data_IF_140735499986
#
_entry.id   IF_140735499986
#
_cell.length_a   1.000
_cell.length_b   1.000
_cell.length_c   1.000
_cell.angle_alpha   90.00
_cell.angle_beta   90.00
_cell.angle_gamma   90.00
#
_symmetry.space_group_name_H-M   'P 1'
#
loop_
_entity.id
_entity.type
_entity.pdbx_description
1 polymer ?
#
# COMPACT_ATOMS: atom_id res chain seq x y z
N UNK A 1 -5.61 -32.58 -28.51
CA UNK A 1 -6.58 -33.20 -29.61
C UNK A 1 -7.52 -34.28 -29.15
N UNK A 2 -8.69 -34.15 -29.24
CA UNK A 2 -9.86 -34.90 -28.63
C UNK A 2 -10.69 -34.76 -27.47
N UNK A 3 -12.09 -34.35 -28.28
CA UNK A 3 -13.43 -33.95 -27.36
C UNK A 3 -13.95 -34.77 -27.13
N UNK A 4 -14.80 -34.59 -25.76
CA UNK A 4 -15.65 -35.28 -26.07
C UNK A 4 -16.91 -34.53 -26.04
N UNK A 5 -18.18 -35.14 -26.51
CA UNK A 5 -19.55 -34.21 -27.21
C UNK A 5 -20.01 -35.09 -26.18
N UNK A 6 -21.03 -34.32 -25.72
CA UNK A 6 -22.70 -34.78 -24.91
C UNK A 6 -23.65 -33.86 -25.68
N UNK A 7 -24.33 -34.63 -26.14
CA UNK A 7 -25.55 -33.97 -27.24
C UNK A 7 -27.08 -34.75 -26.83
N UNK A 8 -28.22 -33.90 -26.13
CA UNK A 8 -29.47 -34.74 -26.22
C UNK A 8 -30.34 -33.23 -26.13
N UNK A 9 -30.52 -32.85 -27.29
CA UNK A 9 -32.27 -32.95 -27.85
C UNK A 9 -32.83 -32.11 -26.84
N UNK A 10 -33.85 -30.93 -27.40
CA UNK A 10 -34.88 -30.68 -27.76
C UNK A 10 -36.09 -29.80 -26.97
N UNK A 11 -36.80 -28.89 -27.27
CA UNK A 11 -37.83 -28.53 -26.22
C UNK A 11 -38.50 -27.18 -26.96
N UNK A 12 -38.74 -26.93 -28.00
CA UNK A 12 -39.35 -25.28 -28.91
C UNK A 12 -40.23 -25.09 -27.76
N UNK A 13 -40.54 -23.80 -27.53
CA UNK A 13 -41.71 -22.73 -28.19
C UNK A 13 -41.84 -21.31 -28.12
N UNK A 14 -41.79 -20.86 -29.38
CA UNK A 14 -42.41 -19.52 -29.45
C UNK A 14 -43.84 -19.34 -28.76
N UNK A 15 -44.26 -18.06 -28.20
CA UNK A 15 -45.16 -17.19 -27.98
C UNK A 15 -44.81 -15.90 -28.27
N UNK A 16 -45.62 -15.23 -29.16
CA UNK A 16 -45.71 -13.63 -29.57
C UNK A 16 -47.25 -13.98 -28.76
N UNK A 17 -47.32 -12.44 -28.19
CA UNK A 17 -48.56 -11.43 -27.42
C UNK A 17 -48.22 -10.45 -26.84
N UNK A 18 -48.75 -9.11 -27.76
CA UNK A 18 -48.65 -7.87 -27.09
C UNK A 18 -49.83 -7.70 -27.00
N UNK A 19 -50.00 -6.42 -25.93
CA UNK A 19 -51.27 -5.19 -25.96
C UNK A 19 -51.63 -5.56 -24.46
N UNK A 20 -51.85 -3.95 -23.78
CA UNK A 20 -53.25 -3.72 -23.29
C UNK A 20 -53.28 -3.75 -21.72
N UNK A 21 -53.12 -2.95 -21.23
CA UNK A 21 -53.91 -1.67 -20.73
C UNK A 21 -54.31 -2.12 -18.85
N UNK A 22 -53.68 -1.53 -18.07
CA UNK A 22 -54.48 -0.15 -16.88
C UNK A 22 -55.85 -0.89 -16.46
N UNK A 23 -55.22 -0.99 -15.39
CA UNK A 23 -55.83 0.11 -14.18
C UNK A 23 -55.81 -0.11 -12.12
N UNK A 24 -55.49 1.39 -11.86
CA UNK A 24 -55.50 1.39 -10.47
C UNK A 24 -56.68 1.04 -9.86
N UNK A 25 -56.05 0.49 -8.25
CA UNK A 25 -57.23 0.42 -7.53
C UNK A 25 -56.44 0.89 -6.21
N UNK A 26 -56.59 1.75 -5.26
CA UNK A 26 -56.13 2.12 -4.06
C UNK A 26 -57.03 1.86 -3.16
N UNK A 27 -56.39 0.93 -1.94
CA UNK A 27 -57.00 1.19 -0.47
C UNK A 27 -55.41 0.99 0.12
N UNK A 28 -55.04 1.79 1.42
CA UNK A 28 -55.74 2.21 2.67
C UNK A 28 -55.92 1.39 3.21
N UNK A 29 -55.69 0.98 4.53
CA UNK A 29 -54.82 1.50 6.03
C UNK A 29 -54.73 0.67 6.72
N UNK A 30 -53.09 1.38 7.63
CA UNK A 30 -53.81 0.99 9.64
C UNK A 30 -51.68 0.84 9.36
N UNK A 31 -51.57 2.40 10.03
CA UNK A 31 -51.99 2.65 11.69
C UNK A 31 -50.98 1.68 12.70
N UNK A 32 -49.79 1.82 13.20
CA UNK A 32 -49.57 2.12 14.92
C UNK A 32 -48.57 3.41 14.75
N UNK A 33 -48.62 4.49 15.56
CA UNK A 33 -48.13 5.49 15.90
C UNK A 33 -47.66 5.45 17.32
N UNK A 34 -46.29 5.92 17.89
CA UNK A 34 -45.70 7.01 19.02
C UNK A 34 -44.21 6.65 18.97
N UNK A 35 -43.38 7.59 19.21
CA UNK A 35 -42.96 8.68 20.06
C UNK A 35 -41.88 8.33 21.10
N UNK A 36 -41.05 8.93 21.66
CA UNK A 36 -40.70 10.06 21.52
C UNK A 36 -39.07 10.14 23.43
N UNK A 37 -38.16 11.27 22.88
CA UNK A 37 -37.55 11.55 24.53
C UNK A 37 -36.29 10.29 24.22
N UNK A 38 -35.01 11.09 24.29
CA UNK A 38 -34.76 12.26 24.86
C UNK A 38 -34.17 12.28 26.10
N UNK A 39 -33.21 13.13 26.13
CA UNK A 39 -31.83 13.91 27.25
C UNK A 39 -30.97 13.49 27.86
N UNK A 40 -29.96 14.28 28.12
CA UNK A 40 -28.52 14.18 28.84
C UNK A 40 -28.71 14.18 30.41
N UNK A 41 -27.46 13.75 30.55
CA UNK A 41 -26.78 14.54 31.79
C UNK A 41 -24.81 13.71 31.99
N UNK A 42 -24.49 14.67 32.64
CA UNK A 42 -22.97 14.31 33.10
C UNK A 42 -23.30 14.31 34.63
N UNK A 43 -22.04 13.36 35.07
CA UNK A 43 -21.06 13.33 36.40
C UNK A 43 -20.74 11.86 36.65
N UNK A 44 -19.79 11.21 37.23
CA UNK A 44 -18.80 12.11 38.48
C UNK A 44 -18.74 11.11 39.57
N UNK A 45 -17.44 10.22 39.47
CA UNK A 45 -16.56 10.15 40.29
C UNK A 45 -17.14 8.68 41.22
N UNK A 46 -15.77 7.77 41.34
CA UNK A 46 -15.91 6.99 42.54
C UNK A 46 -16.29 5.87 43.16
N UNK A 47 -15.35 4.65 43.60
CA UNK A 47 -15.33 3.88 44.17
C UNK A 47 -14.12 2.54 43.91
N UNK A 48 -13.89 1.72 44.76
CA UNK A 48 -13.10 2.24 46.03
C UNK A 48 -11.66 1.54 46.21
N UNK A 49 -11.07 1.79 46.92
CA UNK A 49 -9.64 1.38 47.53
C UNK A 49 -10.05 -0.36 48.30
N UNK A 50 -9.14 -1.19 48.02
CA UNK A 50 -8.76 -2.33 49.09
C UNK A 50 -7.54 -2.85 49.51
N UNK A 51 -7.32 -3.39 50.47
CA UNK A 51 -6.02 -2.63 51.07
C UNK A 51 -4.61 -3.45 51.24
N UNK A 52 -3.89 -3.11 52.37
CA UNK A 52 -2.37 -3.64 52.49
C UNK A 52 -2.31 -4.55 52.92
N UNK A 53 -1.48 -5.75 53.56
CA UNK A 53 -0.80 -6.23 54.38
C UNK A 53 0.35 -6.94 54.52
N UNK A 54 1.45 -7.40 55.07
CA UNK A 54 2.45 -6.31 55.25
C UNK A 54 3.76 -7.52 55.13
N UNK A 55 5.25 -6.83 54.43
CA UNK A 55 6.46 -7.56 53.89
C UNK A 55 6.85 -8.41 55.43
N UNK A 56 8.17 -9.29 55.74
CA UNK A 56 9.02 -10.02 56.15
C UNK A 56 10.32 -8.82 56.12
N UNK A 57 11.35 -8.55 56.72
CA UNK A 57 12.54 -7.81 57.25
C UNK A 57 13.41 -8.08 56.49
N UNK A 58 14.40 -6.96 56.32
CA UNK A 58 15.66 -7.02 55.84
C UNK A 58 16.73 -7.63 56.29
N UNK A 59 17.46 -8.67 55.58
CA UNK A 59 18.62 -9.06 56.33
C UNK A 59 19.75 -8.40 55.29
N UNK A 60 20.96 -7.98 55.78
CA UNK A 60 22.01 -7.29 55.45
C UNK A 60 23.23 -8.05 55.09
N UNK A 61 23.30 -8.76 53.52
CA UNK A 61 24.19 -9.80 52.84
C UNK A 61 25.06 -8.49 52.24
N UNK A 62 26.67 -9.20 52.16
CA UNK A 62 27.55 -8.24 51.26
C UNK A 62 27.74 -7.65 49.77
N UNK A 63 27.88 -7.08 49.50
CA UNK A 63 27.78 -6.45 47.87
C UNK A 63 29.01 -7.37 47.15
N UNK A 64 28.84 -7.81 46.23
CA UNK A 64 30.15 -8.10 45.35
C UNK A 64 29.43 -8.32 43.73
N UNK A 65 30.04 -8.05 42.44
CA UNK A 65 29.93 -6.80 41.51
C UNK A 65 28.84 -7.66 40.44
N UNK A 66 28.50 -6.95 39.63
CA UNK A 66 28.02 -7.14 37.95
C UNK A 66 26.37 -7.40 38.07
N UNK A 67 25.57 -6.02 37.60
CA UNK A 67 24.44 -6.25 36.86
C UNK A 67 24.91 -6.54 35.56
N UNK A 68 24.53 -7.00 34.55
CA UNK A 68 24.50 -7.86 33.34
C UNK A 68 23.34 -6.75 32.77
N UNK A 69 23.46 -5.51 32.07
CA UNK A 69 22.25 -5.12 31.19
C UNK A 69 21.77 -5.89 30.01
N UNK A 70 20.56 -6.74 30.81
CA UNK A 70 19.84 -7.69 29.77
C UNK A 70 18.94 -7.08 28.78
N UNK A 71 19.66 -7.65 27.30
CA UNK A 71 19.06 -7.00 26.86
C UNK A 71 17.44 -6.99 26.62
N UNK A 72 16.54 -6.20 25.96
CA UNK A 72 14.69 -5.97 26.17
C UNK A 72 14.42 -7.66 25.26
N UNK A 73 14.10 -8.34 26.57
CA UNK A 73 13.29 -9.80 25.62
C UNK A 73 12.38 -9.72 24.39
N UNK A 74 12.33 -10.93 23.36
CA UNK A 74 12.01 -10.89 22.60
C UNK A 74 10.62 -10.34 21.96
N UNK A 75 9.75 -10.69 23.27
CA UNK A 75 8.37 -9.86 23.46
C UNK A 75 7.88 -8.14 23.53
N UNK A 76 9.05 -7.42 24.05
CA UNK A 76 9.44 -6.16 23.97
C UNK A 76 10.17 -5.64 22.54
N UNK A 77 11.01 -6.34 21.33
CA UNK A 77 10.97 -5.86 20.23
C UNK A 77 10.02 -6.24 19.38
N UNK A 78 8.97 -7.13 19.71
CA UNK A 78 7.63 -8.05 18.56
C UNK A 78 6.77 -6.69 18.82
N UNK A 79 6.38 -6.44 20.14
CA UNK A 79 5.50 -5.18 20.55
C UNK A 79 6.14 -3.94 19.91
N UNK A 80 7.26 -3.32 20.05
CA UNK A 80 7.77 -2.12 19.51
C UNK A 80 7.70 -2.58 17.86
N UNK A 81 8.38 -3.42 17.50
CA UNK A 81 7.92 -3.74 15.84
C UNK A 81 6.24 -3.61 15.51
N UNK A 82 5.35 -4.12 16.04
CA UNK A 82 3.92 -4.37 16.22
C UNK A 82 3.20 -2.41 16.12
N UNK A 83 4.34 -1.41 16.46
CA UNK A 83 3.56 -0.49 17.12
C UNK A 83 4.16 0.63 16.03
N UNK A 84 5.70 0.28 15.88
CA UNK A 84 6.42 1.20 14.47
C UNK A 84 5.52 0.50 13.16
N UNK A 85 5.42 -0.25 12.65
CA UNK A 85 4.52 -0.69 12.04
C UNK A 85 2.79 -0.35 11.51
N UNK A 86 2.60 0.66 12.55
CA UNK A 86 1.38 1.20 12.90
C UNK A 86 1.43 2.81 12.89
N UNK A 87 2.68 3.44 12.81
CA UNK A 87 2.61 4.83 12.50
C UNK A 87 2.07 5.52 11.26
N UNK A 88 1.13 6.43 11.94
CA UNK A 88 0.05 7.47 10.74
C UNK A 88 1.47 7.70 9.52
N UNK A 89 0.94 7.83 8.55
CA UNK A 89 1.34 8.63 7.53
C UNK A 89 1.45 9.86 7.88
N UNK A 90 3.19 10.34 7.81
CA UNK A 90 3.39 11.70 8.12
C UNK A 90 4.44 12.18 7.19
N UNK A 91 4.58 13.34 6.47
CA UNK A 91 5.16 14.74 6.36
C UNK A 91 6.32 15.42 6.85
N UNK A 92 7.49 15.11 6.93
CA UNK A 92 8.44 15.78 7.34
C UNK A 92 9.06 17.22 6.61
N UNK A 93 8.87 18.06 7.35
CA UNK A 93 9.81 19.47 7.13
C UNK A 93 11.02 19.40 6.50
N UNK A 94 11.17 19.74 5.54
CA UNK A 94 12.48 19.63 5.31
C UNK A 94 13.53 21.05 5.98
N UNK A 95 14.45 20.37 6.57
CA UNK A 95 15.44 21.77 7.57
C UNK A 95 16.89 21.03 7.05
N UNK A 96 16.77 21.18 5.65
CA UNK A 96 18.74 20.45 5.13
C UNK A 96 18.71 18.95 5.17
N UNK A 97 18.15 18.26 5.43
CA UNK A 97 17.92 16.89 5.91
C UNK A 97 18.18 15.81 3.81
N UNK A 98 17.55 16.96 2.96
CA UNK A 98 17.73 16.82 1.56
C UNK A 98 17.57 17.69 0.80
N UNK A 99 18.00 17.81 -0.59
CA UNK A 99 17.93 18.65 -1.56
C UNK A 99 17.06 19.64 -1.21
N UNK A 100 17.83 21.21 -1.11
CA UNK A 100 17.11 22.67 -1.09
C UNK A 100 15.58 22.63 -1.27
N UNK A 101 15.60 22.42 -3.06
CA UNK A 101 14.47 22.24 -3.53
C UNK A 101 13.01 21.91 -2.57
N UNK A 102 13.27 20.83 -1.70
CA UNK A 102 12.39 19.64 -1.22
C UNK A 102 11.65 20.79 0.13
N UNK A 103 10.55 21.16 -0.10
CA UNK A 103 9.98 21.80 1.03
C UNK A 103 9.19 20.42 2.09
N UNK A 104 8.81 19.62 1.43
CA UNK A 104 8.06 18.30 2.48
C UNK A 104 8.76 17.06 1.59
N UNK A 105 8.77 16.34 2.65
CA UNK A 105 9.32 14.72 2.33
C UNK A 105 8.53 13.82 3.25
N UNK A 106 7.98 12.79 1.78
CA UNK A 106 7.20 11.53 2.51
C UNK A 106 8.23 10.14 2.32
N UNK A 107 8.40 9.43 3.67
CA UNK A 107 8.81 8.12 3.05
C UNK A 107 7.76 7.12 3.39
N UNK A 108 7.61 5.75 2.74
CA UNK A 108 7.24 4.60 2.46
C UNK A 108 8.15 3.47 2.41
N UNK A 109 7.84 2.47 2.76
CA UNK A 109 8.29 1.21 2.51
C UNK A 109 8.46 1.07 0.84
N UNK A 110 9.15 0.88 0.06
CA UNK A 110 9.25 1.24 -1.38
C UNK A 110 9.15 1.94 -2.65
N UNK A 111 8.58 3.28 -1.54
CA UNK A 111 9.11 4.23 -2.60
C UNK A 111 8.47 5.94 -1.42
N UNK A 112 9.20 7.06 -2.22
CA UNK A 112 9.70 8.45 -1.22
C UNK A 112 9.28 9.12 -2.77
N UNK A 113 8.27 10.13 -1.62
CA UNK A 113 7.72 11.44 -2.63
C UNK A 113 8.49 12.74 -1.61
N UNK A 114 8.76 13.43 -2.60
CA UNK A 114 9.63 14.62 -2.40
C UNK A 114 8.84 15.96 -3.14
N UNK A 115 8.67 16.80 -2.61
CA UNK A 115 7.67 18.00 -2.61
C UNK A 115 7.94 19.32 -2.81
N UNK A 116 8.20 19.91 -3.60
CA UNK A 116 8.88 21.32 -4.00
C UNK A 116 7.88 22.11 -4.07
N UNK A 117 8.31 23.29 -4.58
CA UNK A 117 7.36 24.64 -4.71
C UNK A 117 6.15 23.72 -5.68
N UNK A 118 6.76 23.62 -7.23
CA UNK A 118 5.85 23.03 -7.92
C UNK A 118 5.89 21.71 -8.71
N UNK A 119 6.65 20.70 -7.92
CA UNK A 119 6.61 19.65 -8.37
C UNK A 119 6.57 18.64 -7.01
N UNK A 120 5.91 17.43 -7.60
CA UNK A 120 5.58 16.30 -6.89
C UNK A 120 6.80 14.92 -7.55
N UNK A 121 7.94 14.75 -6.82
CA UNK A 121 8.64 13.87 -7.19
C UNK A 121 8.00 12.59 -6.67
N UNK A 122 8.08 11.18 -7.46
CA UNK A 122 8.00 9.66 -6.65
C UNK A 122 9.36 8.97 -7.42
N UNK A 123 10.30 8.49 -6.32
CA UNK A 123 10.74 8.07 -6.56
C UNK A 123 10.53 6.13 -5.81
N UNK A 124 10.63 5.47 -6.97
CA UNK A 124 10.42 4.05 -6.75
C UNK A 124 11.71 3.36 -6.10
N UNK A 125 11.79 3.08 -4.66
CA UNK A 125 12.88 2.12 -4.95
C UNK A 125 13.14 0.61 -5.50
N UNK A 126 13.83 0.37 -5.43
CA UNK A 126 14.02 -1.31 -6.25
C UNK A 126 14.46 -2.01 -5.10
N UNK A 127 14.19 -2.99 -4.61
CA UNK A 127 15.04 -3.67 -3.71
C UNK A 127 16.04 -3.76 -3.66
N UNK A 128 16.78 -2.85 -2.93
CA UNK A 128 18.34 -3.04 -3.28
C UNK A 128 19.22 -4.63 -2.52
N UNK A 129 19.57 -5.21 -4.24
CA UNK A 129 19.77 -6.43 -3.40
C UNK A 129 21.67 -6.43 -2.71
N UNK A 130 21.53 -6.36 -1.55
CA UNK A 130 22.51 -5.61 -0.88
C UNK A 130 23.76 -6.83 -1.07
N UNK A 131 25.04 -6.56 -1.49
CA UNK A 131 25.94 -7.37 -1.88
C UNK A 131 26.59 -8.00 -0.26
N UNK A 132 25.90 -8.96 -0.13
CA UNK A 132 27.17 -10.02 1.25
C UNK A 132 28.72 -9.83 0.78
N UNK A 133 29.63 -8.89 2.26
CA UNK A 133 30.36 -9.12 1.85
C UNK A 133 30.90 -10.77 2.61
N UNK A 134 31.57 -11.16 1.12
CA UNK A 134 32.35 -12.51 1.15
C UNK A 134 33.41 -12.17 1.42
N UNK A 135 34.04 -12.57 2.68
CA UNK A 135 35.28 -12.76 3.18
C UNK A 135 36.07 -13.44 1.97
N UNK A 136 36.80 -12.94 1.15
CA UNK A 136 37.45 -13.31 0.77
C UNK A 136 38.94 -13.70 1.17
N UNK A 137 39.00 -15.20 1.57
CA UNK A 137 40.27 -16.25 1.65
C UNK A 137 41.03 -15.86 0.65
N UNK A 138 42.48 -15.14 0.48
CA UNK A 138 43.43 -14.70 -0.80
C UNK A 138 43.63 -15.82 -1.09
N UNK A 139 43.65 -16.31 -2.46
CA UNK A 139 44.79 -17.19 -2.91
C UNK A 139 45.30 -16.15 -4.06
N UNK A 140 46.41 -15.88 -4.59
CA UNK A 140 46.91 -14.87 -6.02
C UNK A 140 46.99 -15.94 -6.96
N UNK A 141 46.96 -15.30 -7.90
CA UNK A 141 47.28 -15.62 -9.40
C UNK A 141 45.95 -16.19 -10.27
N UNK A 142 45.67 -14.91 -10.71
CA UNK A 142 45.37 -15.14 -12.29
C UNK A 142 44.72 -13.64 -12.52
N UNK A 143 45.18 -12.45 -12.93
CA UNK A 143 44.26 -11.11 -13.19
C UNK A 143 43.98 -11.94 -14.95
N UNK A 144 42.62 -11.55 -15.07
CA UNK A 144 41.79 -11.76 -16.62
C UNK A 144 40.41 -10.43 -15.77
N UNK A 145 40.81 -9.35 -16.15
CA UNK A 145 39.63 -8.34 -16.87
C UNK A 145 38.11 -9.21 -17.64
N UNK A 146 37.27 -8.84 -16.56
CA UNK A 146 35.61 -8.77 -16.55
C UNK A 146 35.37 -7.59 -15.76
N UNK A 147 35.43 -6.33 -16.50
CA UNK A 147 34.68 -5.32 -15.88
C UNK A 147 33.43 -5.67 -16.10
N UNK A 148 32.67 -6.16 -14.99
CA UNK A 148 31.02 -6.78 -14.94
C UNK A 148 30.64 -4.71 -14.48
N UNK A 149 30.22 -4.24 -15.19
CA UNK A 149 29.44 -3.17 -14.89
C UNK A 149 28.20 -3.87 -14.21
N UNK A 150 27.80 -3.06 -12.70
CA UNK A 150 26.99 -3.33 -11.87
C UNK A 150 26.00 -2.67 -12.77
N UNK A 151 24.97 -3.23 -13.32
CA UNK A 151 23.56 -2.42 -13.70
C UNK A 151 22.87 -2.02 -12.44
N UNK A 152 23.35 -0.99 -12.11
CA UNK A 152 22.46 -0.23 -11.29
C UNK A 152 21.21 -0.28 -11.75
N UNK A 153 20.08 -1.45 -11.15
CA UNK A 153 18.69 -0.82 -11.91
C UNK A 153 18.18 0.61 -11.06
N UNK A 154 17.93 1.18 -12.31
CA UNK A 154 18.01 2.83 -12.36
C UNK A 154 16.52 2.72 -11.35
N UNK A 155 16.47 3.69 -10.22
CA UNK A 155 15.12 3.80 -9.30
C UNK A 155 13.93 4.21 -10.42
N UNK A 156 12.75 3.92 -10.62
CA UNK A 156 11.69 4.64 -11.80
C UNK A 156 11.26 5.72 -10.79
N UNK A 157 11.36 6.98 -11.57
CA UNK A 157 11.47 8.50 -10.99
C UNK A 157 10.30 9.09 -11.77
N UNK A 158 9.05 9.11 -11.45
CA UNK A 158 8.00 9.52 -11.81
C UNK A 158 7.97 10.85 -11.14
N UNK A 159 7.93 12.19 -12.05
CA UNK A 159 7.70 13.67 -11.63
C UNK A 159 6.65 14.09 -12.25
N UNK A 160 5.67 14.49 -11.30
CA UNK A 160 4.60 15.53 -11.44
C UNK A 160 4.93 16.58 -11.80
N UNK A 161 4.61 17.47 -12.58
CA UNK A 161 4.98 19.22 -12.84
C UNK A 161 3.59 19.68 -12.80
N UNK A 162 3.63 21.08 -11.85
CA UNK A 162 2.34 21.91 -11.77
C UNK A 162 2.67 23.15 -13.24
N UNK A 163 2.45 22.82 -14.14
CA UNK A 163 2.51 23.85 -15.56
C UNK A 163 1.69 25.07 -15.23
N UNK A 164 2.81 25.89 -15.89
CA UNK A 164 2.39 27.64 -15.32
C UNK A 164 1.77 27.74 -13.61
N UNK A 165 1.97 27.06 -12.89
CA UNK A 165 1.51 26.99 -11.51
C UNK A 165 2.69 28.32 -10.64
N UNK A 166 2.03 29.03 -9.53
CA UNK A 166 2.95 29.84 -9.10
C UNK A 166 4.38 29.13 -8.91
N UNK A 167 5.71 29.67 -9.10
CA UNK A 167 6.60 29.27 -8.38
C UNK A 167 7.20 29.14 -7.10
N UNK A 168 6.70 30.14 -6.46
CA UNK A 168 6.67 30.27 -5.17
C UNK A 168 5.34 30.20 -4.14
N UNK A 169 4.73 29.25 -4.24
CA UNK A 169 3.90 28.76 -3.82
C UNK A 169 3.60 29.32 -2.26
N UNK A 170 2.95 29.92 -1.33
CA UNK A 170 2.75 29.77 0.30
C UNK A 170 2.91 28.06 0.72
N UNK A 171 3.65 27.20 1.48
CA UNK A 171 3.86 25.81 1.44
C UNK A 171 4.08 25.89 3.30
N UNK A 172 2.75 25.33 3.65
CA UNK A 172 2.48 24.51 5.10
C UNK A 172 2.39 23.63 5.30
N UNK A 173 2.95 23.22 6.52
CA UNK A 173 2.36 21.44 7.26
C UNK A 173 1.35 21.59 8.13
N UNK A 174 0.17 20.95 7.76
CA UNK A 174 -1.01 21.01 8.62
C UNK A 174 -1.49 19.86 9.17
N UNK A 175 -2.09 20.18 11.02
CA UNK A 175 -2.16 19.22 11.71
C UNK A 175 -0.56 18.71 11.82
N UNK A 176 0.24 19.20 12.71
CA UNK A 176 1.61 18.75 13.57
C UNK A 176 1.22 17.40 14.07
N UNK A 177 1.88 16.19 13.86
CA UNK A 177 1.55 15.20 14.71
C UNK A 177 2.73 15.13 15.81
N UNK A 178 2.78 14.54 17.21
CA UNK A 178 3.60 14.63 18.16
C UNK A 178 4.61 14.20 18.04
N UNK A 179 4.57 12.85 17.01
CA UNK A 179 6.16 12.03 16.55
C UNK A 179 7.18 13.28 15.76
N UNK A 180 8.40 12.80 16.30
CA UNK A 180 9.13 13.73 15.71
C UNK A 180 10.18 13.18 15.00
N UNK A 181 10.94 13.52 13.84
CA UNK A 181 12.15 12.43 13.33
C UNK A 181 13.64 13.41 13.97
N UNK A 182 14.02 12.49 13.61
CA UNK A 182 15.47 12.53 13.64
C UNK A 182 16.73 12.16 12.98
N UNK A 183 17.70 12.53 12.35
CA UNK A 183 18.99 12.47 11.76
C UNK A 183 19.75 12.81 11.78
N UNK A 184 20.72 11.52 12.01
CA UNK A 184 22.07 11.35 12.61
C UNK A 184 23.13 11.38 11.40
N UNK A 185 22.62 12.18 10.05
CA UNK A 185 23.52 11.43 8.61
C UNK A 185 25.14 12.03 8.56
N UNK A 186 25.72 10.58 8.65
CA UNK A 186 27.67 10.91 8.63
C UNK A 186 28.06 11.32 10.22
N UNK A 187 29.48 11.33 9.99
CA UNK A 187 30.15 11.39 11.50
C UNK A 187 30.51 12.77 11.71
N UNK A 188 29.75 13.97 11.23
CA UNK A 188 29.55 15.41 11.71
C UNK A 188 28.47 15.74 12.55
N UNK A 189 28.76 15.76 13.91
CA UNK A 189 27.38 16.71 14.60
C UNK A 189 26.66 17.70 14.14
N UNK A 190 27.28 18.26 13.44
CA UNK A 190 26.46 19.68 12.71
C UNK A 190 25.15 19.68 11.82
N UNK A 191 25.86 18.66 11.06
CA UNK A 191 24.95 18.15 10.21
C UNK A 191 23.96 17.29 10.31
N UNK A 192 24.00 16.76 11.36
CA UNK A 192 22.57 16.20 12.55
C UNK A 192 21.53 17.23 12.46
N UNK A 193 20.30 16.61 12.02
CA UNK A 193 18.56 16.97 12.32
C UNK A 193 18.34 16.73 13.83
N UNK A 194 17.53 17.15 14.53
CA UNK A 194 16.94 16.72 15.63
C UNK A 194 15.54 17.97 15.76
N UNK A 195 14.40 16.42 16.39
CA UNK A 195 13.10 17.15 16.69
C UNK A 195 12.27 17.53 14.95
N UNK A 196 13.00 16.86 14.19
CA UNK A 196 12.14 17.42 13.13
C UNK A 196 10.35 17.46 13.16
N UNK A 197 9.74 18.19 12.53
CA UNK A 197 8.26 18.47 13.17
C UNK A 197 7.97 17.03 11.78
N UNK A 198 6.58 16.52 11.90
CA UNK A 198 5.92 15.65 11.14
C UNK A 198 4.70 16.25 11.09
N UNK A 199 3.93 16.19 10.04
CA UNK A 199 2.45 16.66 9.98
C UNK A 199 1.16 15.73 8.86
N UNK A 200 0.45 15.80 9.49
CA UNK A 200 -0.81 14.95 8.42
C UNK A 200 -0.75 15.56 7.04
N UNK A 201 -0.87 16.60 7.18
CA UNK A 201 -1.05 17.46 5.81
C UNK A 201 0.35 17.92 5.21
N UNK A 202 0.11 18.45 4.22
CA UNK A 202 0.91 19.66 3.51
C UNK A 202 -0.24 20.44 2.61
N UNK A 203 -0.30 21.46 3.29
CA UNK A 203 -1.20 22.51 1.71
C UNK A 203 -0.31 23.74 1.34
N UNK A 204 -0.54 23.57 -0.03
CA UNK A 204 0.00 24.41 -0.97
C UNK A 204 -0.87 25.62 -1.17
N UNK A 205 -0.91 26.61 -0.99
CA UNK A 205 -2.03 27.98 -1.69
C UNK A 205 -1.34 28.39 -2.50
N UNK A 206 -2.78 29.01 -3.02
CA UNK A 206 -2.49 29.78 -4.32
C UNK A 206 -1.55 29.05 -5.44
N UNK A 207 -1.71 27.49 -5.76
CA UNK A 207 -0.48 27.15 -6.79
C UNK A 207 -1.23 27.69 -8.11
N UNK A 208 -2.51 27.67 -8.82
CA UNK A 208 -2.93 28.64 -9.67
C UNK A 208 -3.36 29.82 -8.86
N UNK A 209 -4.20 30.78 -9.53
CA UNK A 209 -4.93 31.89 -8.88
C UNK A 209 -6.37 31.25 -7.87
N UNK A 210 -6.22 31.35 -7.43
CA UNK A 210 -8.16 30.75 -6.28
C UNK A 210 -7.72 29.34 -6.41
N UNK A 211 -6.74 28.24 -6.56
CA UNK A 211 -6.73 27.05 -6.18
C UNK A 211 -5.48 26.66 -5.26
N UNK A 212 -5.80 25.67 -4.58
CA UNK A 212 -5.09 25.57 -3.43
C UNK A 212 -4.53 24.07 -3.98
N UNK A 213 -3.60 23.32 -3.55
CA UNK A 213 -3.52 21.81 -3.10
C UNK A 213 -2.86 21.45 -1.83
N UNK A 214 -3.38 20.17 -1.58
CA UNK A 214 -3.51 19.65 -0.20
C UNK A 214 -3.19 18.31 -0.21
N UNK A 215 -1.91 17.67 0.34
CA UNK A 215 -1.48 16.80 0.28
C UNK A 215 -1.74 15.73 1.55
N UNK A 216 -1.83 15.18 1.70
CA UNK A 216 -2.26 13.95 2.64
C UNK A 216 -2.36 12.33 2.99
N UNK A 217 -2.68 11.95 3.97
CA UNK A 217 -2.65 10.81 3.81
C UNK A 217 -3.77 9.81 4.47
N UNK A 218 -4.36 9.14 3.46
CA UNK A 218 -5.95 8.57 4.03
C UNK A 218 -5.55 6.86 4.41
N UNK A 219 -5.67 6.36 5.68
CA UNK A 219 -5.15 4.60 5.51
C UNK A 219 -3.70 4.37 5.26
N UNK A 220 -2.89 5.28 5.44
CA UNK A 220 -1.61 4.64 5.20
C UNK A 220 -1.19 5.16 2.93
N UNK A 221 -2.39 5.58 2.66
CA UNK A 221 -2.10 5.89 1.12
C UNK A 221 -2.15 7.24 1.12
N UNK A 222 -0.77 7.82 -0.12
CA UNK A 222 -0.71 9.11 -0.68
C UNK A 222 -2.15 10.17 -1.25
N UNK A 223 -2.86 10.67 -0.53
CA UNK A 223 -3.72 11.38 -1.04
C UNK A 223 -3.26 12.83 -2.16
N UNK A 224 -4.09 13.25 -2.86
CA UNK A 224 -4.26 14.73 -3.17
C UNK A 224 -5.16 15.46 -4.07
N UNK A 225 -5.56 16.73 -2.96
CA UNK A 225 -6.80 17.33 -3.73
C UNK A 225 -6.65 18.73 -4.07
N UNK A 226 -6.80 18.84 -5.50
CA UNK A 226 -7.32 20.43 -5.67
C UNK A 226 -8.39 21.07 -5.09
N UNK A 227 -8.44 22.11 -4.44
CA UNK A 227 -9.44 22.96 -3.68
C UNK A 227 -9.41 23.91 -4.37
N UNK A 228 -10.46 24.35 -5.06
CA UNK A 228 -10.72 25.73 -5.82
C UNK A 228 -11.87 26.44 -5.46
N UNK A 229 -11.92 27.65 -5.17
CA UNK A 229 -12.48 28.42 -5.02
C UNK A 229 -13.42 28.62 -5.45
N UNK A 230 -14.82 29.35 -5.08
CA UNK A 230 -15.74 29.95 -5.97
C UNK A 230 -15.47 30.99 -6.93
N UNK A 231 -15.82 30.57 -8.30
CA UNK A 231 -15.56 31.26 -9.54
C UNK A 231 -14.17 31.13 -10.42
N UNK A 232 -13.38 30.39 -9.69
CA UNK A 232 -11.72 29.61 -10.29
C UNK A 232 -12.69 28.74 -11.35
N UNK A 233 -11.22 28.92 -12.82
CA UNK A 233 -11.84 28.16 -13.50
C UNK A 233 -10.96 26.64 -13.37
N UNK A 234 -11.42 25.04 -13.33
CA UNK A 234 -10.73 24.05 -13.12
C UNK A 234 -9.74 23.77 -14.15
N UNK A 235 -10.22 24.47 -15.21
CA UNK A 235 -8.83 24.11 -16.94
C UNK A 235 -8.10 24.90 -16.83
N UNK A 236 -7.54 25.42 -15.37
CA UNK A 236 -6.55 26.38 -15.45
C UNK A 236 -5.15 25.54 -14.37
N UNK A 237 -5.83 24.20 -14.40
CA UNK A 237 -4.58 23.54 -13.72
C UNK A 237 -4.32 22.35 -15.01
N UNK A 238 -2.95 22.22 -15.23
CA UNK A 238 -2.08 21.59 -15.86
C UNK A 238 -1.20 20.38 -15.54
N UNK A 239 -1.09 19.67 -15.63
CA UNK A 239 -0.01 18.86 -15.24
C UNK A 239 0.72 18.01 -16.36
N UNK A 240 2.22 18.01 -16.09
CA UNK A 240 3.19 17.31 -17.02
C UNK A 240 3.48 16.28 -16.44
N UNK A 241 4.28 15.09 -17.09
CA UNK A 241 4.85 13.67 -16.48
C UNK A 241 6.36 13.89 -16.95
N UNK A 242 7.21 13.76 -16.07
CA UNK A 242 8.65 13.27 -16.50
C UNK A 242 9.19 12.12 -15.84
N UNK A 243 9.85 11.16 -16.82
CA UNK A 243 9.92 9.58 -16.67
C UNK A 243 9.31 8.73 -17.05
N UNK A 244 8.19 9.20 -17.73
CA UNK A 244 6.97 8.07 -18.20
C UNK A 244 7.23 7.85 -19.73
N UNK A 245 7.28 6.86 -19.99
CA UNK A 245 7.77 6.45 -21.20
C UNK A 245 6.91 6.29 -22.48
N UNK A 246 5.14 6.39 -21.64
CA UNK A 246 3.86 6.15 -22.05
C UNK A 246 2.83 6.87 -21.32
N UNK A 247 2.36 7.19 -21.49
CA UNK A 247 1.07 8.39 -20.51
C UNK A 247 -0.43 7.69 -21.61
N UNK A 248 -1.68 7.16 -20.77
CA UNK A 248 -2.67 7.32 -21.32
C UNK A 248 -3.82 7.34 -20.46
N UNK A 249 -5.28 7.28 -20.80
CA UNK A 249 -6.31 7.48 -20.08
C UNK A 249 -7.07 5.89 -20.13
N UNK A 250 -7.05 5.21 -19.61
CA UNK A 250 -7.65 3.89 -20.05
C UNK A 250 -9.31 4.02 -19.95
N UNK A 251 -9.66 2.79 -19.75
CA UNK A 251 -11.82 2.57 -20.03
C UNK A 251 -12.30 2.85 -19.17
N UNK A 252 -11.68 3.10 -18.23
CA UNK A 252 -12.23 3.48 -16.61
C UNK A 252 -12.18 4.68 -16.12
N UNK A 253 -11.28 5.84 -16.98
CA UNK A 253 -11.01 6.46 -17.32
C UNK A 253 -9.99 6.98 -15.55
N UNK A 254 -8.98 5.71 -15.60
CA UNK A 254 -7.62 6.37 -14.72
C UNK A 254 -6.63 6.84 -15.87
N UNK A 255 -5.43 7.42 -15.30
CA UNK A 255 -4.44 7.54 -15.89
C UNK A 255 -3.28 6.93 -15.66
N UNK A 256 -2.59 6.24 -16.33
CA UNK A 256 -1.79 5.34 -16.20
C UNK A 256 -0.45 6.18 -16.93
N UNK A 257 0.43 6.18 -16.06
CA UNK A 257 1.75 6.59 -16.39
C UNK A 257 3.00 5.20 -16.36
N UNK A 258 3.17 5.03 -17.50
CA UNK A 258 4.41 3.51 -17.81
C UNK A 258 5.39 4.18 -17.56
N UNK A 259 6.65 3.47 -16.83
CA UNK A 259 7.90 3.83 -16.37
C UNK A 259 8.98 2.60 -16.01
N UNK A 260 9.76 2.62 -17.32
CA UNK A 260 10.67 1.36 -17.49
C UNK A 260 10.52 0.19 -16.65
N UNK A 261 9.25 -0.33 -17.31
CA UNK A 261 8.38 -1.68 -17.51
C UNK A 261 7.68 -2.08 -15.82
N UNK A 262 7.36 -0.68 -15.39
CA UNK A 262 6.47 -0.56 -14.43
C UNK A 262 5.29 0.10 -14.97
N UNK A 263 4.28 0.24 -14.09
CA UNK A 263 2.99 1.24 -14.36
C UNK A 263 2.32 1.82 -13.16
N UNK A 264 2.47 3.41 -12.74
CA UNK A 264 1.66 4.19 -12.28
C UNK A 264 0.37 4.65 -12.40
N UNK A 265 -0.60 4.02 -11.30
CA UNK A 265 -1.95 4.45 -11.66
C UNK A 265 -2.70 5.69 -10.80
N UNK A 266 -3.10 6.60 -11.63
CA UNK A 266 -3.93 7.78 -10.73
C UNK A 266 -5.57 7.43 -11.36
N UNK A 267 -6.17 7.04 -10.50
CA UNK A 267 -7.42 6.74 -10.64
C UNK A 267 -8.48 7.77 -11.64
N UNK A 268 -9.37 7.73 -12.07
CA UNK A 268 -10.37 8.77 -12.52
C UNK A 268 -10.64 9.42 -11.37
N UNK A 269 -10.44 11.03 -11.50
CA UNK A 269 -11.05 11.60 -10.59
C UNK A 269 -12.14 11.60 -9.94
N UNK A 270 -12.61 12.25 -8.05
CA UNK A 270 -13.79 12.36 -7.84
C UNK A 270 -14.01 13.88 -7.76
N UNK A 271 -15.21 14.33 -8.34
CA UNK A 271 -14.96 15.53 -8.49
C UNK A 271 -15.90 15.89 -7.54
N UNK A 272 -16.14 16.73 -6.51
CA UNK A 272 -17.25 17.36 -5.73
C UNK A 272 -17.58 18.28 -5.64
N UNK A 273 -18.97 19.13 -4.92
CA UNK A 273 -19.04 19.82 -4.06
C UNK A 273 -19.88 19.65 -2.77
N UNK A 274 -19.63 21.08 -1.83
CA UNK A 274 -20.85 20.52 -0.86
C UNK A 274 -21.71 21.73 -0.81
N UNK A 275 -22.93 21.11 -1.16
CA UNK A 275 -24.08 21.95 -0.93
C UNK A 275 -25.37 21.53 -0.10
N UNK A 276 -25.36 22.83 0.86
CA UNK A 276 -26.19 22.93 1.64
C UNK A 276 -25.90 21.62 2.82
N UNK A 277 -24.41 21.32 3.11
CA UNK A 277 -24.10 20.16 3.99
C UNK A 277 -23.91 19.16 3.26
N UNK A 278 -24.44 18.62 1.96
CA UNK A 278 -24.16 17.39 1.43
C UNK A 278 -23.42 17.47 0.52
N UNK A 279 -22.37 16.48 0.55
CA UNK A 279 -21.69 16.09 -0.76
C UNK A 279 -22.40 16.13 -2.21
N UNK A 280 -21.70 16.39 -3.08
CA UNK A 280 -22.89 16.42 -4.33
C UNK A 280 -21.13 16.06 -5.28
N UNK A 281 -21.18 14.88 -5.58
CA UNK A 281 -20.93 13.73 -6.80
C UNK A 281 -21.03 14.97 -8.48
N UNK A 282 -19.65 15.67 -8.60
CA UNK A 282 -19.75 16.27 -10.42
C UNK A 282 -19.30 15.15 -11.13
N UNK A 283 -19.88 15.06 -12.35
CA UNK A 283 -19.41 14.07 -13.29
C UNK A 283 -17.55 15.04 -13.70
N UNK A 284 -16.25 14.59 -13.73
CA UNK A 284 -15.16 14.47 -13.72
C UNK A 284 -14.39 13.77 -14.56
N UNK A 285 -12.87 14.27 -14.94
CA UNK A 285 -12.08 13.20 -15.33
C UNK A 285 -10.92 13.87 -16.02
N UNK A 286 -9.58 12.93 -16.10
CA UNK A 286 -8.67 13.12 -16.97
C UNK A 286 -9.06 13.60 -18.76
N UNK A 287 -8.06 14.68 -18.92
CA UNK A 287 -7.92 15.10 -20.76
C UNK A 287 -6.55 15.54 -21.05
N UNK A 288 -6.04 14.96 -22.26
CA UNK A 288 -5.37 15.20 -22.64
C UNK A 288 -4.99 16.67 -23.22
N UNK A 289 -4.29 17.62 -22.64
CA UNK A 289 -4.10 19.07 -23.41
C UNK A 289 -2.72 18.97 -24.44
N UNK A 290 -2.83 19.67 -25.00
CA UNK A 290 -1.39 20.04 -26.24
C UNK A 290 -0.22 19.84 -24.97
N UNK A 291 0.83 19.37 -26.42
CA UNK A 291 2.05 19.06 -25.81
C UNK A 291 2.07 18.00 -24.90
N UNK A 292 1.07 16.78 -24.73
CA UNK A 292 0.56 15.70 -23.79
C UNK A 292 0.49 16.15 -22.37
N UNK A 293 0.35 17.52 -21.95
CA UNK A 293 0.23 17.44 -20.51
C UNK A 293 -1.53 17.24 -20.23
N UNK A 294 -1.94 17.05 -19.11
CA UNK A 294 -3.09 16.43 -18.88
C UNK A 294 -3.85 17.28 -17.67
N UNK A 295 -5.13 17.71 -17.95
CA UNK A 295 -5.69 18.50 -17.20
C UNK A 295 -6.85 17.75 -16.79
N UNK A 296 -8.15 18.39 -16.66
CA UNK A 296 -9.57 17.89 -15.98
C UNK A 296 -10.62 18.61 -16.77
N UNK A 297 -11.55 17.59 -16.98
CA UNK A 297 -12.53 17.83 -17.51
C UNK A 297 -13.80 17.83 -15.93
N UNK A 298 -14.17 18.83 -16.43
CA UNK A 298 -15.16 18.69 -15.60
C UNK A 298 -16.81 19.32 -15.85
N UNK A 299 -18.00 18.33 -15.29
CA UNK A 299 -19.26 18.40 -15.87
C UNK A 299 -19.98 19.94 -14.99
N UNK A 300 -21.03 19.95 -15.07
CA UNK A 300 -21.70 21.53 -14.68
C UNK A 300 -21.81 21.12 -13.36
N UNK A 301 -21.71 22.39 -12.45
CA UNK A 301 -21.08 22.68 -11.31
C UNK A 301 -21.76 23.81 -11.11
N UNK A 302 -22.22 24.12 -9.42
CA UNK A 302 -22.38 25.55 -8.98
C UNK A 302 -21.06 26.72 -8.98
N UNK A 303 -20.56 27.20 -9.76
CA UNK A 303 -19.40 27.83 -9.68
C UNK A 303 -19.39 29.20 -8.57
N UNK A 304 -20.26 29.41 -7.67
CA UNK A 304 -20.51 30.52 -6.38
C UNK A 304 -20.09 29.11 -5.45
N UNK A 305 -19.96 27.92 -5.56
CA UNK A 305 -19.23 27.11 -4.52
C UNK A 305 -17.87 26.47 -4.82
N UNK A 306 -17.41 26.45 -3.91
CA UNK A 306 -16.03 25.61 -4.10
C UNK A 306 -15.90 24.23 -4.48
N UNK A 307 -14.99 23.79 -5.57
CA UNK A 307 -15.17 22.51 -6.08
C UNK A 307 -14.12 21.80 -5.64
N UNK A 308 -13.62 20.77 -5.36
CA UNK A 308 -13.05 19.88 -4.92
C UNK A 308 -11.93 18.50 -6.05
N UNK A 309 -11.26 18.47 -6.87
CA UNK A 309 -11.06 17.46 -7.39
C UNK A 309 -9.94 16.68 -6.83
N UNK A 310 -10.29 14.91 -6.24
CA UNK A 310 -9.54 14.19 -5.93
C UNK A 310 -9.34 13.43 -6.44
N UNK A 311 -7.85 13.38 -7.24
CA UNK A 311 -7.25 11.71 -7.76
C UNK A 311 -7.18 10.73 -7.02
N UNK A 312 -8.07 10.02 -6.60
CA UNK A 312 -8.14 8.61 -5.70
C UNK A 312 -6.59 7.55 -6.41
N UNK A 313 -5.87 7.14 -5.22
CA UNK A 313 -5.04 6.25 -5.35
C UNK A 313 -5.79 5.22 -4.30
N UNK A 314 -6.28 4.15 -5.21
CA UNK A 314 -7.05 3.01 -4.70
C UNK A 314 -6.62 2.33 -3.11
N UNK A 315 -5.13 2.04 -3.61
CA UNK A 315 -4.73 1.37 -2.56
C UNK A 315 -3.15 0.66 -2.69
N UNK A 316 -1.90 1.39 -2.09
CA UNK A 316 -0.53 0.66 -2.19
C UNK A 316 -0.58 0.41 -0.48
N UNK A 317 -0.13 -1.14 -0.75
CA UNK A 317 -0.40 -1.80 1.04
C UNK A 317 1.10 -2.37 0.96
N UNK A 318 2.02 -3.14 1.93
CA UNK A 318 2.92 -3.65 2.22
C UNK A 318 2.08 -4.94 2.88
N UNK A 319 3.47 -5.90 1.36
CA UNK A 319 2.52 -7.63 2.22
C UNK A 319 3.93 -8.01 2.51
N UNK A 320 3.90 -8.36 3.41
CA UNK A 320 5.25 -8.80 4.46
C UNK A 320 5.10 -8.85 6.25
N UNK A 321 6.43 -9.46 6.47
CA UNK A 321 6.10 -9.46 8.21
C UNK A 321 7.92 -8.71 8.08
N UNK A 322 8.71 -9.73 9.41
CA UNK A 322 9.34 -8.64 9.70
C UNK A 322 10.78 -9.41 9.30
N UNK A 323 11.05 -10.46 8.86
CA UNK A 323 11.97 -11.37 8.19
C UNK A 323 12.23 -11.12 6.90
N UNK A 324 12.67 -12.07 6.12
CA UNK A 324 12.59 -12.52 4.55
C UNK A 324 11.31 -12.59 4.26
N UNK A 325 11.29 -11.61 3.37
CA UNK A 325 9.47 -11.54 2.07
C UNK A 325 10.15 -11.21 0.65
N UNK A 326 9.78 -12.44 0.35
CA UNK A 326 9.68 -12.23 -1.86
C UNK A 326 8.99 -12.01 -2.31
N UNK A 327 8.37 -11.66 -2.75
CA UNK A 327 7.16 -11.59 -4.12
C UNK A 327 7.82 -12.24 -4.82
N UNK A 328 7.67 -13.07 -6.34
CA UNK A 328 7.86 -13.76 -7.22
C UNK A 328 6.91 -14.21 -8.38
N UNK A 329 6.06 -14.34 -7.91
CA UNK A 329 4.60 -14.50 -8.34
C UNK A 329 2.83 -13.35 -8.98
N UNK A 330 2.76 -12.75 -9.32
CA UNK A 330 1.25 -11.90 -9.29
C UNK A 330 0.97 -12.43 -10.55
N UNK A 331 -0.71 -12.34 -10.17
CA UNK A 331 -1.45 -12.82 -11.26
C UNK A 331 -3.00 -11.81 -10.78
N UNK A 332 -3.63 -11.13 -11.78
CA UNK A 332 -5.07 -10.51 -11.69
C UNK A 332 -6.28 -11.29 -12.15
N UNK A 333 -7.34 -11.56 -11.89
CA UNK A 333 -8.81 -12.16 -12.41
C UNK A 333 -9.56 -11.06 -12.80
N UNK A 334 -10.55 -11.45 -13.31
CA UNK A 334 -11.43 -10.63 -14.47
C UNK A 334 -12.19 -9.98 -13.51
N UNK A 335 -12.27 -9.98 -11.72
CA UNK A 335 -13.15 -9.24 -10.94
C UNK A 335 -12.14 -7.81 -10.45
N UNK A 336 -10.79 -7.91 -10.92
CA UNK A 336 -9.84 -7.23 -10.81
C UNK A 336 -9.05 -7.33 -8.93
N UNK A 337 -9.41 -8.66 -8.69
CA UNK A 337 -8.83 -9.31 -7.62
C UNK A 337 -7.10 -9.48 -8.10
N UNK A 338 -6.15 -9.43 -7.08
CA UNK A 338 -4.36 -9.27 -6.92
C UNK A 338 -4.15 -10.48 -6.01
N UNK A 339 -3.70 -11.38 -7.08
CA UNK A 339 -3.04 -12.71 -6.29
C UNK A 339 -1.07 -12.59 -6.42
N UNK A 340 -1.06 -12.86 -4.88
CA UNK A 340 0.51 -12.68 -4.90
C UNK A 340 0.97 -13.66 -4.31
N UNK A 341 2.26 -14.48 -4.69
CA UNK A 341 2.76 -15.96 -4.49
C UNK A 341 4.62 -15.11 -4.49
N UNK A 342 4.98 -16.10 -3.13
CA UNK A 342 6.40 -15.44 -3.13
C UNK A 342 6.96 -16.48 -1.74
N UNK A 343 7.79 -16.05 -1.41
CA UNK A 343 8.66 -17.34 -0.41
C UNK A 343 9.08 -15.74 0.73
N UNK A 344 8.66 -16.55 2.56
CA UNK A 344 8.70 -15.82 3.74
C UNK A 344 8.97 -16.76 4.55
N UNK A 345 9.75 -16.26 5.21
CA UNK A 345 10.72 -16.44 6.99
C UNK A 345 10.13 -15.90 8.02
N UNK A 346 9.33 -14.69 7.52
CA UNK A 346 8.37 -14.53 8.76
C UNK A 346 7.35 -14.61 9.50
N UNK A 347 6.95 -14.94 10.62
CA UNK A 347 6.50 -15.62 11.85
C UNK A 347 5.22 -14.95 11.59
N UNK A 348 5.10 -13.53 11.45
CA UNK A 348 4.64 -12.52 11.20
C UNK A 348 3.82 -12.27 10.25
N UNK A 349 3.95 -12.87 8.54
CA UNK A 349 3.10 -12.51 7.60
C UNK A 349 1.77 -12.27 7.71
N UNK A 350 1.60 -11.17 7.23
CA UNK A 350 -0.24 -11.02 7.07
C UNK A 350 -0.71 -12.47 6.74
N UNK A 351 -2.03 -12.91 7.23
CA UNK A 351 -2.63 -14.21 6.75
C UNK A 351 -4.25 -13.66 6.72
N UNK A 352 -5.04 -14.45 6.25
CA UNK A 352 -6.47 -13.80 6.34
C UNK A 352 -7.56 -15.16 5.76
N UNK A 353 -7.75 -16.09 6.74
CA UNK A 353 -8.25 -17.42 6.18
C UNK A 353 -7.42 -18.33 5.76
N UNK A 354 -6.32 -18.48 6.90
CA UNK A 354 -5.71 -19.48 6.01
C UNK A 354 -5.84 -20.96 6.01
N UNK A 355 -5.27 -21.00 5.40
CA UNK A 355 -4.92 -22.83 5.15
C UNK A 355 -4.06 -23.33 5.78
N UNK A 356 -2.67 -22.77 5.89
CA UNK A 356 -2.13 -23.16 7.09
C UNK A 356 -1.66 -21.86 7.41
N UNK A 357 -1.80 -21.48 8.78
CA UNK A 357 -1.48 -20.28 9.52
C UNK A 357 -0.12 -19.98 10.38
N UNK A 358 1.07 -20.74 9.63
CA UNK A 358 2.28 -20.44 10.09
C UNK A 358 2.98 -21.37 9.65
N UNK A 359 4.01 -20.78 9.19
CA UNK A 359 5.13 -21.19 8.57
C UNK A 359 5.74 -22.11 9.15
N UNK A 360 6.34 -23.64 8.42
CA UNK A 360 6.53 -25.33 8.63
C UNK A 360 8.04 -25.36 9.00
N UNK A 361 8.36 -24.85 8.02
CA UNK A 361 10.14 -25.01 7.40
C UNK A 361 10.85 -23.92 8.27
N UNK A 362 11.93 -22.98 7.14
CA UNK A 362 12.77 -22.33 7.22
C UNK A 362 12.18 -20.54 6.86
N UNK A 363 11.69 -21.57 5.47
CA UNK A 363 11.20 -20.43 4.41
C UNK A 363 10.01 -21.91 3.57
N UNK A 364 8.56 -20.70 3.79
CA UNK A 364 7.64 -21.76 3.17
C UNK A 364 7.22 -20.32 1.94
N UNK A 365 6.21 -21.02 1.04
CA UNK A 365 5.54 -20.52 0.33
C UNK A 365 4.79 -19.69 0.78
N UNK A 366 4.05 -18.65 0.54
CA UNK A 366 2.76 -17.18 0.44
C UNK A 366 1.89 -17.36 -0.48
N UNK A 367 0.84 -17.39 -0.29
CA UNK A 367 -0.41 -17.24 -1.05
C UNK A 367 -0.92 -16.10 -0.66
N UNK A 368 -1.25 -15.01 -1.24
CA UNK A 368 -2.01 -14.02 -0.95
C UNK A 368 -3.46 -13.72 -2.18
N UNK A 369 -4.07 -12.99 -2.01
CA UNK A 369 -5.25 -12.66 -2.53
C UNK A 369 -5.83 -11.57 -1.76
N UNK A 370 -5.58 -10.31 -2.77
CA UNK A 370 -6.37 -8.94 -2.42
C UNK A 370 -7.74 -8.74 -3.59
N UNK A 371 -8.62 -7.91 -2.81
CA UNK A 371 -9.47 -7.49 -3.28
C UNK A 371 -9.51 -5.99 -4.51
N UNK A 372 -10.02 -5.96 -5.16
CA UNK A 372 -9.72 -4.61 -6.40
C UNK A 372 -9.86 -3.11 -5.23
N UNK A 373 -10.40 -3.25 -3.67
CA UNK A 373 -10.49 -1.97 -3.09
C UNK A 373 -9.33 -2.20 -1.52
N UNK A 374 -7.96 -3.40 -2.35
CA UNK A 374 -6.88 -3.09 -1.43
C UNK A 374 -6.75 -4.07 -0.17
N UNK A 375 -8.13 -4.69 -0.06
CA UNK A 375 -8.25 -5.54 1.53
C UNK A 375 -7.55 -7.27 0.82
N UNK A 376 -6.95 -7.66 1.89
CA UNK A 376 -6.92 -9.26 1.88
C UNK A 376 -8.03 -10.11 2.12
N UNK A 377 -8.40 -10.40 0.69
CA UNK A 377 -9.56 -11.70 0.81
C UNK A 377 -8.88 -13.00 1.68
N UNK A 378 -7.55 -13.19 1.34
CA UNK A 378 -7.18 -14.47 1.76
C UNK A 378 -5.72 -14.19 1.80
N UNK A 379 -5.21 -14.94 2.48
CA UNK A 379 -3.54 -15.21 2.76
C UNK A 379 -2.88 -16.21 3.40
N UNK A 380 -2.13 -17.11 3.12
CA UNK A 380 -1.94 -18.65 3.89
C UNK A 380 -0.18 -18.27 3.69
N UNK A 381 0.26 -19.17 4.60
CA UNK A 381 1.50 -20.12 4.23
C UNK A 381 1.40 -21.17 3.28
N UNK A 382 2.23 -22.20 2.71
CA UNK A 382 1.84 -23.22 1.83
C UNK A 382 3.45 -23.96 2.21
N UNK A 383 4.02 -24.59 2.91
CA UNK A 383 5.27 -25.23 2.91
C UNK A 383 5.24 -26.75 3.99
N UNK A 384 6.38 -27.37 4.12
CA UNK A 384 6.31 -28.44 5.12
C UNK A 384 7.86 -27.72 6.07
N UNK A 385 8.43 -29.24 6.40
CA UNK A 385 9.60 -28.45 7.22
C UNK A 385 11.12 -28.11 7.10
N UNK A 386 11.09 -27.55 5.83
CA UNK A 386 12.67 -27.05 5.38
C UNK A 386 12.22 -26.14 4.29
N UNK A 387 12.80 -26.02 3.07
CA UNK A 387 12.86 -24.30 2.48
C UNK A 387 12.09 -24.95 1.28
N UNK A 388 10.56 -24.06 1.12
CA UNK A 388 10.11 -23.90 0.32
C UNK A 388 9.58 -22.82 -0.39
N UNK A 389 10.02 -22.49 -1.78
CA UNK A 389 10.25 -21.48 -2.42
C UNK A 389 8.63 -21.48 -3.36
N UNK A 390 7.65 -20.18 -3.46
CA UNK A 390 7.17 -20.26 -4.39
C UNK A 390 7.84 -19.30 -5.38
N UNK A 391 7.91 -19.69 -6.61
CA UNK A 391 8.25 -18.90 -8.03
C UNK A 391 7.58 -18.49 -9.38
N UNK A 392 6.41 -18.81 -9.30
CA UNK A 392 5.20 -18.39 -10.17
C UNK A 392 3.87 -18.68 -9.55
N UNK A 393 2.93 -17.99 -10.40
CA UNK A 393 1.55 -17.60 -10.12
C UNK A 393 0.54 -17.33 -11.45
N UNK A 394 -0.26 -18.41 -11.23
CA UNK A 394 -1.33 -18.00 -12.60
C UNK A 394 -2.77 -18.31 -12.03
N UNK A 395 -3.64 -17.80 -12.55
CA UNK A 395 -5.18 -17.76 -12.14
C UNK A 395 -6.40 -17.76 -13.14
N UNK A 396 -6.71 -19.00 -13.26
CA UNK A 396 -8.03 -19.13 -14.17
C UNK A 396 -9.09 -18.54 -14.37
N UNK A 397 -9.72 -18.37 -14.87
CA UNK A 397 -10.90 -17.76 -15.30
C UNK A 397 -12.11 -17.80 -14.32
N UNK A 398 -11.79 -18.84 -13.36
CA UNK A 398 -12.76 -19.36 -12.32
C UNK A 398 -12.29 -18.36 -11.06
N UNK A 399 -11.01 -18.03 -10.92
CA UNK A 399 -10.32 -17.75 -9.75
C UNK A 399 -9.54 -18.45 -8.81
N UNK A 400 -9.39 -19.17 -9.53
CA UNK A 400 -8.58 -20.39 -8.90
C UNK A 400 -7.01 -20.44 -9.13
N UNK A 401 -6.19 -20.32 -7.80
CA UNK A 401 -4.72 -19.75 -8.31
C UNK A 401 -3.86 -21.24 -8.36
N UNK A 402 -2.68 -21.08 -9.36
CA UNK A 402 -1.84 -21.90 -9.38
C UNK A 402 -0.62 -21.50 -9.30
N UNK A 403 0.23 -22.54 -8.26
CA UNK A 403 1.39 -21.96 -7.71
C UNK A 403 2.01 -23.16 -8.52
N UNK A 404 3.60 -22.55 -8.65
CA UNK A 404 4.30 -23.51 -9.10
C UNK A 404 6.38 -22.97 -8.21
N UNK A 405 6.74 -24.32 -8.16
CA UNK A 405 8.21 -23.81 -6.50
C UNK A 405 8.54 -25.27 -6.89
N UNK A 406 10.13 -24.66 -5.88
CA UNK A 406 10.27 -26.07 -5.03
C UNK A 406 10.17 -26.41 -4.06
N UNK A 407 10.24 -27.66 -3.54
CA UNK A 407 9.83 -27.97 -2.39
C UNK A 407 11.02 -28.28 -1.58
N UNK A 408 12.10 -29.12 -0.71
CA UNK A 408 12.81 -29.19 -0.14
C UNK A 408 12.18 -30.21 1.19
N UNK A 409 10.90 -30.00 1.27
CA UNK A 409 10.09 -30.53 2.36
C UNK A 409 10.07 -31.99 2.07
N UNK A 410 10.22 -32.88 3.02
CA UNK A 410 9.92 -33.96 3.05
C UNK A 410 8.22 -34.54 3.11
N UNK A 411 7.31 -33.54 4.40
CA UNK A 411 6.30 -33.51 4.48
C UNK A 411 5.30 -32.22 3.86
N UNK A 412 6.08 -31.54 2.44
CA UNK A 412 4.78 -30.77 1.70
C UNK A 412 3.47 -31.18 1.84
N UNK A 413 2.84 -29.78 2.20
CA UNK A 413 1.43 -29.83 2.21
C UNK A 413 0.72 -30.55 0.52
N UNK A 414 -0.05 -31.70 1.11
CA UNK A 414 -0.65 -32.14 -0.82
C UNK A 414 -1.88 -33.07 -0.60
N UNK A 415 -2.71 -32.79 -1.33
CA UNK A 415 -4.16 -33.56 -1.07
C UNK A 415 -3.79 -34.88 -1.95
N UNK A 416 -4.64 -35.78 -1.33
CA UNK A 416 -5.14 -37.26 -1.56
C UNK A 416 -5.06 -37.33 -3.10
N UNK A 417 -4.41 -37.81 -4.24
CA UNK A 417 -4.25 -38.19 -5.73
C UNK A 417 -3.09 -37.53 -6.08
N UNK A 418 -2.76 -36.42 -5.14
CA UNK A 418 -1.27 -35.81 -6.13
C UNK A 418 -0.56 -37.14 -5.91
N UNK A 419 0.13 -36.26 -7.76
CA UNK A 419 1.28 -37.61 -8.45
C UNK A 419 2.25 -38.15 -7.76
N UNK A 420 2.72 -37.46 -6.57
CA UNK A 420 4.05 -37.89 -6.09
C UNK A 420 3.36 -37.22 -4.68
N UNK A 421 3.47 -38.17 -3.63
CA UNK A 421 3.21 -37.52 -1.82
C UNK A 421 4.41 -37.54 -1.14
N UNK A 422 5.79 -37.51 -1.60
CA UNK A 422 6.77 -37.62 -0.97
C UNK A 422 7.86 -37.23 -1.72
N UNK A 423 9.19 -36.59 -1.00
CA UNK A 423 10.45 -35.76 -1.75
C UNK A 423 10.96 -36.69 -2.17
N UNK A 424 11.53 -36.47 -3.25
CA UNK A 424 12.45 -37.03 -4.52
C UNK A 424 13.96 -37.28 -3.80
N UNK A 425 14.18 -37.25 -3.32
CA UNK A 425 15.89 -36.85 -2.56
C UNK A 425 16.59 -35.98 -3.04
N UNK A 426 17.77 -35.41 -2.79
CA UNK A 426 19.03 -35.02 -2.78
C UNK A 426 19.71 -36.37 -3.14
N UNK A 427 19.99 -36.74 -4.06
CA UNK A 427 21.11 -37.86 -4.33
C UNK A 427 22.39 -37.28 -4.34
N UNK A 428 23.36 -37.05 -3.54
CA UNK A 428 24.42 -36.42 -3.22
C UNK A 428 25.65 -38.01 -3.81
N UNK A 429 25.89 -38.20 -4.97
CA UNK A 429 26.92 -39.04 -5.06
C UNK A 429 28.25 -39.14 -4.13
N UNK A 430 28.31 -39.83 -2.92
CA UNK A 430 29.36 -39.77 -2.51
C UNK A 430 30.29 -39.82 -3.47
N UNK A 431 31.52 -38.72 -3.63
CA UNK A 431 32.44 -39.50 -4.12
C UNK A 431 33.58 -40.08 -3.22
N UNK A 432 33.71 -41.08 -2.95
CA UNK A 432 34.74 -42.16 -2.63
C UNK A 432 35.66 -42.01 -3.08
N UNK A 433 37.17 -41.60 -2.29
CA UNK A 433 38.18 -41.96 -2.86
C UNK A 433 38.61 -42.98 -3.78
#
# INVERSE_FOLDING_TARGET
MRRFRLSSLVGSSRFTGRISSGKRFKTRLNHQVSLALGLALVMGMLSPVNPIHPEPPLTVGQATNASVVTAPGQTTQARVSETYGKLPLSFEANQGQTDPQVKFLFRAHGYSLFLTPTEAVLALNSPQSTPRPQRAIADPISASSATSAVKSSSAAVVRMKLVGANPEPQVAGVEELPGKVNYFIGDDPTKWRTNVSTYAKVKYEDVYPGVDLVYYGNQRQLEYDFVIAPGTDPQSITLSFEGVDKLEVDAQGDLVLHSAGKSVRMHKPVVCQEVDGVRQEISGGYVFKEKGHVGFQVGEYDTGKPLVIDPVLVYSTYLGGSHFDQGWGVAVDAASNTYVSGSTSSANFPTVGPIQARYSGVVDVVVTKINATGSLVYSTYLGGSDYDIGTGLTVDATGNAYVIGDTYSSNFPSTFGAFRLAYGGRVMPSWRR
#
